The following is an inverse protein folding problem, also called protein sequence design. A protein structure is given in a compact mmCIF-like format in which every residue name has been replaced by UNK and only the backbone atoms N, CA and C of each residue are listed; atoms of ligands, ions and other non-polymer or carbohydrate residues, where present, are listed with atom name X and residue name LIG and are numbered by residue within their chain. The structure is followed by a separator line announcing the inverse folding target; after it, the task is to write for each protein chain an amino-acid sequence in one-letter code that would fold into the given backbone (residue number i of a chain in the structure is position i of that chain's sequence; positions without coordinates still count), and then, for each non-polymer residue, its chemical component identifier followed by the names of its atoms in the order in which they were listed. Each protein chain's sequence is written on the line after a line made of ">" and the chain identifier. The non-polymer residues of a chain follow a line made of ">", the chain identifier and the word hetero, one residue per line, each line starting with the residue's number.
data_IF_475281701960
#
_entry.id   IF_475281701960
#
_cell.length_a   1.000
_cell.length_b   1.000
_cell.length_c   1.000
_cell.angle_alpha   90.00
_cell.angle_beta   90.00
_cell.angle_gamma   90.00
#
_symmetry.space_group_name_H-M   'P 1'
#
loop_
_entity.id
_entity.type
_entity.pdbx_description
1 polymer ?
#
# COMPACT_ATOMS: atom_id res chain seq x y z
N UNK A 1 24.74 -19.92 11.44
CA UNK A 1 25.00 -19.53 12.30
C UNK A 1 25.32 -18.04 12.41
N UNK A 2 26.38 -17.38 11.27
CA UNK A 2 26.35 -15.89 11.11
C UNK A 2 25.68 -15.92 9.40
N UNK A 3 25.70 -16.56 8.31
CA UNK A 3 25.43 -16.39 7.27
C UNK A 3 24.17 -16.73 7.24
N UNK A 4 23.13 -17.83 8.09
CA UNK A 4 21.51 -17.39 8.85
C UNK A 4 21.49 -16.27 9.16
N UNK A 5 21.97 -15.34 10.36
CA UNK A 5 21.91 -14.14 10.33
C UNK A 5 21.87 -13.06 9.75
N UNK A 6 22.98 -12.93 8.59
CA UNK A 6 22.81 -12.15 7.32
C UNK A 6 21.95 -11.97 6.63
N UNK A 7 21.76 -13.95 6.16
CA UNK A 7 20.30 -13.66 5.49
C UNK A 7 18.85 -13.62 6.24
N UNK A 8 18.91 -13.74 7.28
CA UNK A 8 17.85 -12.99 7.69
C UNK A 8 17.71 -11.37 7.82
N UNK A 9 18.80 -10.83 8.17
CA UNK A 9 18.95 -9.38 8.27
C UNK A 9 18.17 -9.22 6.75
N UNK A 10 18.96 -9.71 5.68
CA UNK A 10 18.75 -9.41 4.16
C UNK A 10 17.70 -9.80 3.98
N UNK A 11 17.16 -11.06 4.24
CA UNK A 11 15.20 -11.17 4.07
C UNK A 11 14.56 -10.60 4.61
N UNK A 12 14.68 -10.24 5.93
CA UNK A 12 14.11 -9.15 6.47
C UNK A 12 14.19 -7.12 5.75
N UNK A 13 15.48 -6.80 5.19
CA UNK A 13 15.29 -5.92 4.68
C UNK A 13 14.50 -6.27 3.35
N UNK A 14 14.97 -7.01 2.77
CA UNK A 14 14.10 -7.25 1.73
C UNK A 14 13.01 -7.64 1.60
N UNK A 15 11.94 -8.17 2.80
CA UNK A 15 11.01 -8.14 2.71
C UNK A 15 9.84 -6.79 2.82
N UNK A 16 11.12 -5.82 3.35
CA UNK A 16 10.25 -3.99 3.46
C UNK A 16 10.34 -3.80 1.77
N UNK A 17 10.83 -4.35 1.15
CA UNK A 17 11.30 -4.22 -0.36
C UNK A 17 10.19 -5.04 -1.50
N UNK A 18 9.97 -6.39 -0.71
CA UNK A 18 8.99 -7.21 -1.57
C UNK A 18 7.69 -6.90 -0.67
N UNK A 19 7.09 -6.76 -0.90
CA UNK A 19 5.44 -6.85 -0.55
C UNK A 19 4.94 -7.80 -1.23
N UNK A 20 3.97 -8.76 -1.25
CA UNK A 20 2.95 -9.35 -2.34
C UNK A 20 2.33 -8.45 -3.31
N UNK A 21 2.48 -7.28 -2.78
CA UNK A 21 1.81 -6.32 -3.80
C UNK A 21 2.84 -5.71 -4.82
N UNK A 22 3.95 -5.64 -4.65
CA UNK A 22 5.06 -5.33 -5.42
C UNK A 22 5.20 -6.70 -6.43
N UNK A 23 5.13 -7.83 -6.21
CA UNK A 23 5.37 -8.69 -6.63
C UNK A 23 4.35 -8.90 -7.85
N UNK A 24 2.95 -8.71 -7.35
CA UNK A 24 1.62 -8.68 -8.26
C UNK A 24 1.91 -7.56 -9.28
N UNK A 25 2.31 -6.55 -8.77
CA UNK A 25 2.76 -4.78 -10.32
C UNK A 25 3.60 -5.47 -10.68
N UNK A 26 4.96 -6.44 -10.36
CA UNK A 26 6.20 -6.58 -11.46
C UNK A 26 5.30 -7.54 -12.31
N UNK A 27 4.68 -8.51 -12.10
CA UNK A 27 4.05 -9.74 -12.79
C UNK A 27 3.00 -9.30 -13.61
N UNK A 28 1.90 -8.45 -13.15
CA UNK A 28 1.42 -7.39 -14.14
C UNK A 28 1.75 -6.51 -14.82
N UNK A 29 2.97 -5.79 -14.74
CA UNK A 29 3.81 -4.79 -15.37
C UNK A 29 4.34 -6.00 -16.70
N UNK A 30 5.10 -6.89 -15.78
CA UNK A 30 5.57 -7.48 -16.89
C UNK A 30 4.83 -8.78 -18.08
N UNK A 31 3.16 -9.10 -17.71
CA UNK A 31 2.21 -9.12 -18.35
C UNK A 31 1.96 -8.47 -19.72
N UNK A 32 2.23 -6.79 -19.03
CA UNK A 32 1.65 -5.86 -19.93
C UNK A 32 2.62 -5.35 -20.94
N UNK A 33 3.94 -5.05 -21.03
CA UNK A 33 4.80 -5.63 -21.21
C UNK A 33 5.22 -6.82 -22.36
N UNK A 34 4.71 -7.83 -22.17
CA UNK A 34 4.85 -9.31 -23.02
C UNK A 34 3.92 -8.62 -24.02
N UNK A 35 4.14 -9.86 -24.89
CA UNK A 35 2.62 -9.96 -26.21
C UNK A 35 1.47 -10.75 -25.18
N UNK A 36 1.78 -10.72 -24.16
CA UNK A 36 1.08 -11.78 -23.33
C UNK A 36 -0.41 -11.27 -23.58
N UNK A 37 -0.92 -10.37 -23.08
CA UNK A 37 -2.23 -9.64 -23.40
C UNK A 37 -2.72 -10.25 -24.71
N UNK A 38 -2.03 -9.63 -25.75
CA UNK A 38 -2.30 -10.32 -27.23
C UNK A 38 -2.25 -11.86 -27.84
N UNK A 39 -1.72 -12.32 -27.07
CA UNK A 39 -1.94 -13.95 -26.76
C UNK A 39 -3.25 -14.23 -26.00
N UNK A 40 -3.94 -13.58 -25.00
CA UNK A 40 -5.00 -13.99 -24.49
C UNK A 40 -6.29 -13.57 -25.41
N UNK A 41 -5.79 -12.55 -25.97
CA UNK A 41 -7.26 -11.92 -27.25
C UNK A 41 -7.10 -12.80 -28.45
N UNK A 42 -6.42 -13.70 -28.29
CA UNK A 42 -6.35 -14.51 -30.32
C UNK A 42 -7.50 -15.40 -29.72
N UNK A 43 -8.67 -15.74 -30.78
CA UNK A 43 -9.36 -16.41 -30.43
C UNK A 43 -8.76 -17.88 -30.31
N UNK A 44 -7.62 -18.42 -30.78
CA UNK A 44 -6.93 -19.84 -30.83
C UNK A 44 -6.53 -19.97 -29.38
N UNK A 45 -6.58 -18.82 -28.48
CA UNK A 45 -5.86 -19.53 -27.07
C UNK A 45 -7.08 -19.83 -26.33
N UNK A 46 -8.80 -19.63 -26.71
CA UNK A 46 -9.77 -19.89 -25.87
C UNK A 46 -10.10 -21.29 -26.19
N UNK A 47 -9.75 -21.70 -27.39
CA UNK A 47 -10.54 -23.08 -28.30
C UNK A 47 -9.55 -23.75 -28.37
N UNK A 48 -7.95 -24.01 -28.37
CA UNK A 48 -7.12 -24.63 -28.41
C UNK A 48 -6.81 -25.57 -26.73
N UNK A 49 -5.65 -26.36 -26.99
CA UNK A 49 -5.51 -27.38 -25.71
C UNK A 49 -5.13 -26.14 -24.68
N UNK A 50 -4.92 -26.93 -23.34
CA UNK A 50 -4.78 -26.02 -22.11
C UNK A 50 -3.25 -26.04 -22.18
N UNK A 51 -2.90 -27.25 -22.74
CA UNK A 51 -0.86 -27.41 -23.04
C UNK A 51 -0.29 -26.28 -23.70
N UNK A 52 -0.83 -26.22 -25.09
CA UNK A 52 -0.72 -24.62 -26.32
C UNK A 52 -0.80 -23.63 -25.89
N UNK A 53 -2.25 -23.12 -25.12
CA UNK A 53 -1.91 -21.97 -24.33
C UNK A 53 -0.81 -21.55 -23.21
N UNK A 54 -0.64 -22.63 -22.66
CA UNK A 54 0.04 -22.59 -21.59
C UNK A 54 1.78 -22.12 -21.90
N UNK A 55 1.92 -23.10 -23.09
CA UNK A 55 3.34 -22.96 -23.95
C UNK A 55 3.20 -21.61 -24.56
N UNK A 56 2.38 -21.00 -25.31
CA UNK A 56 1.84 -19.70 -25.82
C UNK A 56 2.21 -18.52 -25.21
N UNK A 57 1.58 -18.38 -23.75
CA UNK A 57 1.87 -17.56 -22.97
C UNK A 57 3.49 -17.56 -22.57
N UNK A 58 3.73 -18.76 -21.69
CA UNK A 58 5.56 -18.93 -21.45
C UNK A 58 6.02 -18.46 -22.59
N UNK A 59 5.94 -19.04 -23.72
CA UNK A 59 6.72 -18.13 -24.66
C UNK A 59 6.85 -16.81 -24.54
N UNK A 60 5.78 -16.32 -24.54
CA UNK A 60 5.59 -14.72 -24.29
C UNK A 60 5.80 -13.81 -23.32
N UNK A 61 5.77 -14.29 -22.38
CA UNK A 61 6.55 -13.77 -21.50
C UNK A 61 7.84 -14.00 -21.53
N UNK A 62 8.80 -14.73 -21.90
CA UNK A 62 10.13 -14.80 -22.37
C UNK A 62 10.68 -14.07 -23.43
N UNK A 63 9.77 -13.54 -24.39
CA UNK A 63 10.31 -12.74 -25.57
C UNK A 63 10.60 -11.41 -25.52
N UNK A 64 10.67 -11.23 -23.85
CA UNK A 64 11.14 -9.79 -23.54
C UNK A 64 12.46 -9.96 -23.27
N UNK A 65 13.30 -8.88 -23.60
CA UNK A 65 14.63 -8.80 -23.58
C UNK A 65 14.73 -7.94 -22.25
N UNK A 66 16.14 -8.87 -21.79
CA UNK A 66 16.48 -9.08 -20.43
C UNK A 66 16.23 -7.66 -19.72
N UNK A 67 16.95 -6.50 -20.73
CA UNK A 67 17.06 -5.37 -19.88
C UNK A 67 16.01 -4.76 -19.71
N UNK A 68 14.65 -4.96 -20.40
CA UNK A 68 13.63 -4.48 -20.20
C UNK A 68 12.56 -5.34 -18.78
N UNK A 69 14.02 -6.25 -18.46
CA UNK A 69 13.19 -6.80 -17.33
C UNK A 69 13.49 -6.57 -16.27
N UNK A 70 14.91 -6.18 -16.29
CA UNK A 70 15.34 -5.37 -15.47
C UNK A 70 15.07 -3.46 -15.03
N UNK A 71 14.27 -3.42 -15.90
CA UNK A 71 13.99 -2.15 -15.99
C UNK A 71 13.10 -1.96 -15.25
N UNK A 72 12.16 -3.14 -15.64
CA UNK A 72 10.56 -3.53 -14.71
C UNK A 72 10.41 -3.51 -13.36
N UNK A 73 11.87 -4.73 -12.68
CA UNK A 73 11.98 -4.70 -11.89
C UNK A 73 12.15 -3.64 -10.67
N UNK A 74 13.48 -2.79 -11.64
CA UNK A 74 13.95 -1.26 -10.69
C UNK A 74 12.43 -0.58 -10.58
N UNK A 75 11.56 -0.56 -11.05
CA UNK A 75 10.39 0.10 -11.46
C UNK A 75 9.24 0.23 -10.41
N UNK A 76 9.53 -1.29 -10.34
CA UNK A 76 8.12 -2.09 -9.73
C UNK A 76 8.42 -1.81 -8.27
N UNK A 77 9.59 -2.36 -7.80
CA UNK A 77 10.51 -2.65 -6.52
C UNK A 77 11.08 -1.39 -5.86
N UNK A 78 11.82 -0.41 -6.44
CA UNK A 78 12.26 0.68 -6.27
C UNK A 78 11.67 2.39 -6.32
N UNK A 79 11.60 2.48 -8.04
CA UNK A 79 11.23 4.01 -8.24
C UNK A 79 9.77 3.92 -7.85
N UNK A 80 9.14 3.15 -7.88
CA UNK A 80 7.56 3.55 -7.89
C UNK A 80 7.03 3.67 -6.22
N UNK A 81 7.51 2.82 -5.60
CA UNK A 81 7.28 2.82 -4.02
C UNK A 81 7.99 3.82 -3.47
N UNK A 82 9.33 4.83 -4.17
CA UNK A 82 9.62 5.93 -3.60
C UNK A 82 8.65 7.15 -3.89
N UNK A 83 8.15 7.19 -5.53
CA UNK A 83 7.09 7.79 -5.57
C UNK A 83 6.35 7.77 -5.10
N UNK A 84 5.21 7.07 -4.81
CA UNK A 84 4.31 7.12 -4.06
C UNK A 84 4.17 7.42 -2.78
N UNK A 85 5.23 7.00 -1.87
CA UNK A 85 5.62 7.42 -0.66
C UNK A 85 5.65 8.62 -0.56
N UNK A 86 6.73 9.35 -1.53
CA UNK A 86 7.12 10.88 -1.78
C UNK A 86 5.59 11.93 -1.73
N UNK A 87 4.86 11.21 -2.42
CA UNK A 87 3.41 12.24 -2.95
C UNK A 87 2.66 12.06 -1.65
N UNK A 88 3.09 10.68 -1.29
CA UNK A 88 1.99 10.55 -0.27
C UNK A 88 2.40 11.94 1.11
N UNK A 89 3.54 11.51 1.24
CA UNK A 89 4.30 12.40 2.17
C UNK A 89 4.12 13.84 2.38
N UNK A 90 4.54 14.31 0.74
CA UNK A 90 3.96 15.63 0.88
C UNK A 90 2.81 15.84 0.76
N UNK A 91 1.86 15.56 0.52
CA UNK A 91 -0.04 15.78 0.70
C UNK A 91 0.00 15.99 2.43
N UNK A 92 0.43 14.58 2.89
CA UNK A 92 -0.04 14.40 4.48
C UNK A 92 0.62 15.66 4.96
N UNK A 93 2.03 16.21 5.04
CA UNK A 93 2.78 17.21 5.18
C UNK A 93 1.64 18.16 5.12
N UNK A 94 0.88 18.64 4.18
CA UNK A 94 -0.22 19.86 3.70
C UNK A 94 -1.44 19.33 4.72
N UNK A 95 -1.84 18.49 5.08
CA UNK A 95 -2.93 18.18 5.34
C UNK A 95 -3.18 17.82 6.83
N UNK A 96 -1.89 17.40 7.54
CA UNK A 96 -1.66 17.19 8.81
C UNK A 96 -1.92 19.00 9.70
N UNK A 97 -1.81 20.09 8.94
CA UNK A 97 -1.80 21.66 8.83
C UNK A 97 -3.22 21.79 9.14
N UNK A 98 -4.07 20.62 8.97
CA UNK A 98 -5.69 20.92 8.24
C UNK A 98 -6.56 19.89 9.35
N UNK A 99 -5.99 19.47 10.11
CA UNK A 99 -6.06 18.20 10.49
C UNK A 99 -6.74 18.21 12.18
N UNK A 100 -6.37 19.63 12.89
CA UNK A 100 -6.03 19.62 13.99
C UNK A 100 -7.70 19.70 14.03
N UNK A 101 -8.50 19.80 13.86
CA UNK A 101 -10.31 19.52 14.22
C UNK A 101 -10.28 17.78 14.81
N UNK A 102 -9.77 17.57 13.61
CA UNK A 102 -10.05 15.55 13.83
C UNK A 102 -9.30 15.05 15.11
N UNK A 103 -7.88 15.81 15.54
CA UNK A 103 -7.66 15.80 16.62
C UNK A 103 -8.59 16.20 18.12
N UNK A 104 -8.52 16.91 17.96
CA UNK A 104 -9.19 17.83 18.95
C UNK A 104 -10.77 16.88 19.37
N UNK A 105 -11.38 16.79 17.97
CA UNK A 105 -12.26 15.25 18.19
C UNK A 105 -12.01 14.44 19.11
N UNK A 106 -11.15 13.68 18.45
CA UNK A 106 -11.09 12.68 19.33
C UNK A 106 -10.32 12.72 20.52
N UNK A 107 -9.71 13.83 21.43
CA UNK A 107 -9.17 14.55 22.30
C UNK A 107 -10.75 14.75 23.31
N UNK A 108 -11.36 15.18 22.95
CA UNK A 108 -12.93 15.54 23.66
C UNK A 108 -13.65 13.98 23.54
N UNK A 109 -13.35 13.09 22.71
CA UNK A 109 -14.29 11.96 22.90
C UNK A 109 -13.60 11.42 24.03
N UNK A 110 -12.03 11.37 24.20
CA UNK A 110 -11.52 10.50 25.27
C UNK A 110 -11.62 10.78 27.06
N UNK A 111 -11.62 12.42 26.31
CA UNK A 111 -12.07 12.93 27.87
C UNK A 111 -13.17 12.43 28.55
N UNK A 112 -14.38 12.52 27.47
CA UNK A 112 -15.71 12.05 27.93
C UNK A 112 -16.41 10.53 28.43
N UNK A 113 -14.87 9.54 28.27
CA UNK A 113 -15.33 8.63 28.84
C UNK A 113 -15.15 7.84 29.84
N UNK A 114 -15.71 7.28 30.89
CA UNK A 114 -16.06 7.09 32.46
C UNK A 114 -15.47 5.85 32.04
N UNK A 115 -14.93 5.52 33.54
CA UNK A 115 -13.47 4.55 33.74
C UNK A 115 -14.02 3.34 33.92
N UNK A 116 -15.79 2.99 34.29
CA UNK A 116 -16.30 1.71 34.39
C UNK A 116 -16.93 0.80 32.90
N UNK A 117 -16.38 1.85 31.74
CA UNK A 117 -16.78 1.46 30.40
C UNK A 117 -15.63 1.21 29.65
N UNK A 118 -14.20 1.91 30.33
CA UNK A 118 -12.90 2.07 29.60
C UNK A 118 -12.07 0.38 28.96
N UNK A 119 -12.53 -0.64 29.90
CA UNK A 119 -11.40 -1.47 29.26
C UNK A 119 -12.87 -2.27 28.49
N UNK A 120 -14.15 -2.06 28.14
CA UNK A 120 -14.78 -2.30 27.15
C UNK A 120 -14.50 -2.09 25.94
N UNK A 121 -14.20 -0.61 26.00
CA UNK A 121 -13.88 0.39 24.99
C UNK A 121 -12.48 0.09 24.24
N UNK A 122 -11.78 -0.27 25.46
CA UNK A 122 -10.27 -0.61 24.99
C UNK A 122 -10.39 -1.52 23.85
N UNK A 123 -10.65 -2.66 24.75
CA UNK A 123 -10.91 -4.10 23.72
C UNK A 123 -11.15 -3.62 22.64
N UNK A 124 -12.28 -2.92 22.03
CA UNK A 124 -12.88 -2.74 20.94
C UNK A 124 -12.24 -1.93 19.87
N UNK A 125 -11.57 -0.93 20.58
CA UNK A 125 -10.49 0.43 19.80
C UNK A 125 -9.50 -0.76 19.42
N UNK A 126 -8.87 -1.60 19.80
CA UNK A 126 -7.71 -2.27 19.71
C UNK A 126 -8.15 -3.06 18.56
N UNK A 127 -9.02 -3.86 18.51
CA UNK A 127 -10.02 -4.15 16.99
C UNK A 127 -9.85 -3.89 15.89
N UNK A 128 -10.51 -2.31 15.87
CA UNK A 128 -10.93 -1.35 14.97
C UNK A 128 -9.15 -0.67 14.72
N UNK A 129 -8.14 -0.61 15.38
CA UNK A 129 -7.05 -0.16 15.06
C UNK A 129 -6.35 -0.85 14.16
N UNK A 130 -6.54 -2.57 14.79
CA UNK A 130 -5.81 -3.80 13.97
C UNK A 130 -6.26 -3.50 11.83
N UNK A 131 -7.67 -3.32 12.33
CA UNK A 131 -8.35 -3.33 10.95
C UNK A 131 -8.13 -2.24 9.93
N UNK A 132 -7.96 -1.30 10.83
CA UNK A 132 -7.31 0.28 10.37
C UNK A 132 -5.81 0.33 10.11
N UNK A 133 -5.08 -0.18 10.11
CA UNK A 133 -3.60 -0.54 10.00
C UNK A 133 -3.84 -1.29 8.60
N UNK A 134 -4.89 -2.35 8.57
CA UNK A 134 -4.75 -3.24 6.79
C UNK A 134 -5.01 -2.12 6.18
N UNK A 135 -6.65 -1.53 6.69
CA UNK A 135 -6.79 -0.66 5.42
C UNK A 135 -5.99 0.28 5.17
N UNK A 136 -5.25 0.71 5.71
CA UNK A 136 -4.05 1.73 5.19
C UNK A 136 -2.74 1.20 4.39
N UNK A 137 -2.46 -0.06 4.92
CA UNK A 137 -1.89 -0.95 4.16
C UNK A 137 -2.13 -1.43 2.74
N UNK A 138 -3.74 -1.35 2.27
CA UNK A 138 -4.06 -1.84 1.29
C UNK A 138 -3.96 -0.10 0.67
N UNK A 139 -4.41 1.06 0.96
CA UNK A 139 -4.45 1.85 0.49
C UNK A 139 -3.01 2.34 0.12
N UNK A 140 -2.20 2.63 0.57
CA UNK A 140 -0.25 2.57 0.45
C UNK A 140 -0.47 1.34 -1.31
N UNK A 141 -0.49 0.17 -0.73
CA UNK A 141 -0.27 -0.32 -1.96
C UNK A 141 -1.48 0.05 -3.37
N UNK A 142 -2.27 0.26 -3.35
CA UNK A 142 -2.81 0.86 -4.85
C UNK A 142 -2.38 2.15 -5.28
N UNK A 143 -1.57 2.78 -4.15
CA UNK A 143 -1.22 4.43 -4.75
C UNK A 143 0.33 4.05 -5.34
N UNK A 144 1.39 2.56 -4.86
CA UNK A 144 2.17 2.17 -5.59
C UNK A 144 1.88 1.82 -6.88
N UNK A 145 1.13 0.63 -6.24
CA UNK A 145 0.21 -0.10 -7.88
C UNK A 145 0.18 1.02 -9.18
N UNK A 146 -0.62 2.11 -8.94
CA UNK A 146 -0.65 3.09 -9.62
C UNK A 146 0.47 3.53 -10.19
N UNK A 147 0.98 4.51 -9.59
CA UNK A 147 2.45 5.17 -9.90
C UNK A 147 3.03 3.64 -11.15
N UNK A 148 3.38 2.49 -10.49
CA UNK A 148 4.50 1.97 -11.04
C UNK A 148 3.53 1.44 -12.13
N UNK A 149 2.71 1.36 -12.91
CA UNK A 149 1.64 1.30 -13.93
C UNK A 149 1.93 2.52 -14.35
N UNK A 150 1.79 3.76 -14.16
CA UNK A 150 2.19 4.74 -15.32
C UNK A 150 3.45 4.89 -15.69
N UNK A 151 4.45 4.84 -14.81
CA UNK A 151 5.88 4.26 -14.90
C UNK A 151 5.97 3.77 -16.05
N UNK A 152 5.99 2.53 -16.28
CA UNK A 152 5.86 1.61 -17.45
C UNK A 152 5.23 2.06 -18.22
N UNK A 153 3.96 2.42 -18.25
CA UNK A 153 3.21 3.05 -19.42
C UNK A 153 3.85 4.30 -20.08
N UNK A 154 4.56 5.13 -19.50
CA UNK A 154 5.57 6.24 -19.62
C UNK A 154 6.55 5.65 -20.06
N UNK A 155 7.42 4.74 -20.09
CA UNK A 155 9.04 4.05 -20.77
C UNK A 155 8.29 3.41 -21.90
N UNK A 156 7.21 2.34 -21.81
CA UNK A 156 7.28 1.83 -23.48
C UNK A 156 6.60 3.00 -24.34
N UNK A 157 5.95 3.85 -23.47
CA UNK A 157 5.25 4.76 -24.97
C UNK A 157 6.56 5.76 -25.31
N UNK A 158 7.42 6.11 -24.67
CA UNK A 158 8.80 6.48 -24.66
C UNK A 158 9.25 6.34 -26.40
N UNK A 159 9.55 4.85 -26.21
CA UNK A 159 9.89 3.82 -27.13
C UNK A 159 9.03 3.44 -28.61
N UNK A 160 7.65 3.89 -28.35
CA UNK A 160 6.70 3.79 -29.53
C UNK A 160 6.44 4.94 -30.05
N UNK A 161 6.29 6.17 -29.75
CA UNK A 161 5.91 7.35 -30.35
C UNK A 161 4.29 7.37 -30.47
N UNK A 162 3.62 6.99 -29.20
CA UNK A 162 2.41 7.14 -29.41
C UNK A 162 2.19 8.85 -28.79
N UNK A 163 0.58 9.03 -28.27
CA UNK A 163 0.19 10.36 -28.09
C UNK A 163 -0.06 10.61 -26.33
N UNK A 164 0.79 11.80 -26.24
CA UNK A 164 1.43 12.19 -24.80
C UNK A 164 0.63 12.08 -23.95
N UNK A 165 -0.72 12.53 -24.53
CA UNK A 165 -2.50 13.00 -23.46
C UNK A 165 -2.45 12.17 -22.57
N UNK A 166 -2.38 10.77 -23.19
CA UNK A 166 -3.19 9.91 -21.91
C UNK A 166 -2.17 9.52 -20.57
N UNK A 167 -0.80 9.61 -20.70
CA UNK A 167 0.17 9.26 -19.52
C UNK A 167 -0.10 11.21 -19.08
N UNK A 168 -0.49 12.46 -19.72
CA UNK A 168 -0.55 13.55 -18.77
C UNK A 168 -2.01 13.19 -18.03
N UNK A 169 -2.87 12.69 -18.76
CA UNK A 169 -4.53 12.51 -18.05
C UNK A 169 -3.98 11.26 -16.70
N UNK A 170 -3.57 10.21 -16.96
CA UNK A 170 -3.21 9.53 -16.04
C UNK A 170 -2.37 9.70 -14.44
N UNK A 171 -1.68 10.57 -14.65
CA UNK A 171 -0.60 11.95 -13.70
C UNK A 171 -1.76 12.68 -13.12
N UNK A 172 -2.62 13.06 -13.76
CA UNK A 172 -3.75 13.91 -13.20
C UNK A 172 -4.44 12.87 -12.05
N UNK A 173 -4.81 11.86 -12.75
CA UNK A 173 -5.97 11.42 -12.28
C UNK A 173 -5.04 10.68 -11.05
N UNK A 174 -3.97 9.87 -10.71
CA UNK A 174 -3.43 9.43 -10.08
C UNK A 174 -3.12 10.75 -8.98
N UNK A 175 -2.81 11.85 -9.17
CA UNK A 175 -2.77 13.08 -7.93
C UNK A 175 -3.78 13.16 -7.51
N UNK A 176 -5.19 13.19 -8.58
CA UNK A 176 -6.90 13.30 -7.36
C UNK A 176 -6.50 11.57 -6.72
N UNK A 177 -6.25 10.64 -7.04
CA UNK A 177 -6.18 9.36 -6.12
C UNK A 177 -5.61 9.49 -5.23
N UNK A 178 -4.18 10.09 -5.31
CA UNK A 178 -3.55 9.91 -3.92
C UNK A 178 -3.87 11.54 -2.83
N UNK A 179 -4.66 12.32 -3.72
CA UNK A 179 -5.06 13.36 -2.66
C UNK A 179 -6.14 12.56 -2.10
N UNK A 180 -7.52 11.63 -2.46
CA UNK A 180 -8.35 11.01 -1.90
C UNK A 180 -7.46 9.73 -1.15
N UNK A 181 -6.61 9.23 -1.25
CA UNK A 181 -6.25 8.15 -0.31
C UNK A 181 -5.66 8.83 0.77
N UNK A 182 -4.44 9.84 0.80
CA UNK A 182 -4.26 10.24 1.75
C UNK A 182 -5.08 11.01 3.23
N UNK A 183 -6.23 11.42 2.50
CA UNK A 183 -7.50 12.00 3.35
C UNK A 183 -8.00 10.80 3.87
N UNK A 184 -7.99 9.66 3.82
CA UNK A 184 -8.70 8.46 3.81
C UNK A 184 -8.30 7.74 4.99
N UNK A 185 -6.38 7.63 4.31
CA UNK A 185 -5.51 7.53 5.34
C UNK A 185 -5.59 8.21 6.88
N UNK A 186 -5.63 9.44 6.63
CA UNK A 186 -5.46 10.14 8.16
C UNK A 186 -6.82 10.41 8.59
N UNK A 187 -7.44 9.93 8.53
CA UNK A 187 -9.02 10.24 8.90
C UNK A 187 -8.85 8.48 9.78
N UNK A 188 -8.71 7.67 8.96
CA UNK A 188 -8.49 6.57 9.28
C UNK A 188 -7.34 6.13 10.64
N UNK A 189 -6.49 6.91 10.47
CA UNK A 189 -5.30 7.11 11.39
C UNK A 189 -5.96 7.56 12.86
N UNK A 190 -5.90 9.18 12.77
CA UNK A 190 -6.84 9.79 13.77
C UNK A 190 -8.09 9.24 14.58
N UNK A 191 -8.93 8.64 14.06
CA UNK A 191 -10.12 8.42 14.34
C UNK A 191 -9.99 6.96 15.06
N UNK A 192 -8.97 5.79 14.42
CA UNK A 192 -9.05 4.74 15.10
C UNK A 192 -8.12 4.22 16.06
N UNK A 193 -6.81 4.31 15.13
CA UNK A 193 -5.13 4.23 15.68
C UNK A 193 -4.78 5.16 16.62
N UNK A 194 -4.76 6.55 16.58
CA UNK A 194 -4.24 7.48 17.25
C UNK A 194 -5.49 7.52 18.38
N UNK A 195 -6.93 7.15 18.32
CA UNK A 195 -7.60 6.43 19.23
C UNK A 195 -7.40 5.91 20.36
N UNK A 196 -7.28 4.58 19.72
CA UNK A 196 -6.90 3.50 20.58
C UNK A 196 -5.25 4.22 21.50
N UNK A 197 -4.39 5.11 20.66
CA UNK A 197 -3.47 4.95 21.60
C UNK A 197 -3.57 6.00 22.94
N UNK A 198 -4.33 6.94 22.74
CA UNK A 198 -4.41 7.67 23.83
C UNK A 198 -5.48 6.92 24.67
N UNK A 199 -6.19 6.20 24.35
CA UNK A 199 -7.06 5.64 25.39
C UNK A 199 -6.50 4.48 25.89
N UNK A 200 -5.52 3.89 25.49
CA UNK A 200 -4.64 2.93 25.93
C UNK A 200 -3.98 3.71 27.05
N UNK A 201 -3.40 4.89 27.16
CA UNK A 201 -2.95 5.80 27.97
C UNK A 201 -3.50 6.08 28.95
N UNK A 202 -5.12 6.77 28.83
CA UNK A 202 -5.51 6.97 30.03
C UNK A 202 -6.00 5.72 30.55
N UNK A 203 -6.11 4.43 30.34
CA UNK A 203 -5.81 3.18 30.99
C UNK A 203 -4.91 2.98 31.71
N UNK A 204 -3.84 3.06 31.37
CA UNK A 204 -2.69 3.09 32.04
C UNK A 204 -2.05 3.67 32.93
N UNK A 205 -2.73 5.04 32.93
CA UNK A 205 -2.83 6.32 33.80
C UNK A 205 -3.48 6.08 35.32
N UNK A 206 -5.01 5.68 34.88
CA UNK A 206 -6.34 5.70 35.88
C UNK A 206 -5.58 3.74 37.00
N UNK A 207 -4.98 2.98 35.85
CA UNK A 207 -4.34 1.37 36.72
C UNK A 207 -3.38 2.03 37.28
N UNK A 208 -2.17 3.68 37.39
CA UNK A 208 -1.20 3.56 37.96
C UNK A 208 -1.78 4.66 39.27
N UNK A 209 -2.81 5.51 39.03
CA UNK A 209 -3.89 6.30 40.35
C UNK A 209 -4.17 6.03 41.09
N UNK A 210 -4.54 4.41 41.13
CA UNK A 210 -5.97 3.58 41.54
C UNK A 210 -4.91 2.25 41.82
N UNK A 211 -3.75 2.45 43.11
CA UNK A 211 -3.11 1.10 43.46
C UNK A 211 -3.49 0.19 44.46
N UNK A 212 -5.36 0.16 44.56
CA UNK A 212 -5.97 0.29 45.97
C UNK A 212 -6.49 -0.72 45.75
N UNK A 213 -7.24 -1.21 45.07
CA UNK A 213 -8.55 -2.05 44.78
C UNK A 213 -8.18 -3.31 44.06
N UNK A 214 -7.41 -4.09 45.55
CA UNK A 214 -7.83 -5.62 45.05
C UNK A 214 -9.38 -5.85 44.78
N UNK A 215 -9.43 -7.07 43.44
CA UNK A 215 -10.64 -7.74 43.46
C UNK A 215 -10.85 -9.19 44.71
N UNK A 216 -11.58 -8.76 45.71
CA UNK A 216 -11.66 -10.01 46.27
C UNK A 216 -12.95 -9.82 45.87
#
# INVERSE_FOLDING_TARGET
>A
MIIEKVFDAFYEEASRFITKWRISVFFASWAFVSKTIEVILKFDFWTGSLADGGAALLSSLTSIAFYKLVLLAITAFYIGPLLANKAAYLLLKWRMRHADKLFEAVDSAIASIRIEILATQLAKARDEAVLAEKQIERRKAINEFYITLILIYGSIFFSAMYSVEIIGISLVAWIVLVYILVQKMLIIYVSKIHYFKLLAAKASSEMISSPGKNPN
#
